data_IF_560261348048
#
_entry.id   IF_560261348048
#
_cell.length_a   1.000
_cell.length_b   1.000
_cell.length_c   1.000
_cell.angle_alpha   90.00
_cell.angle_beta   90.00
_cell.angle_gamma   90.00
#
_symmetry.space_group_name_H-M   'P 1'
#
loop_
_entity.id
_entity.type
_entity.pdbx_description
1 polymer ?
#
# COMPACT_ATOMS: atom_id res chain seq x y z
N UNK A 1 16.36 -22.63 -11.65
CA UNK A 1 15.34 -21.43 -11.11
C UNK A 1 14.53 -21.74 -10.41
N UNK A 2 14.34 -20.52 -9.17
CA UNK A 2 13.42 -20.88 -8.28
C UNK A 2 11.73 -21.11 -8.24
N UNK A 3 11.16 -21.70 -8.81
CA UNK A 3 9.77 -22.07 -8.93
C UNK A 3 8.81 -21.49 -7.95
N UNK A 4 8.10 -20.34 -8.49
CA UNK A 4 6.90 -19.87 -7.80
C UNK A 4 5.54 -20.73 -7.68
N UNK A 5 5.38 -21.46 -6.86
CA UNK A 5 4.28 -22.18 -7.21
C UNK A 5 3.02 -21.55 -6.64
N UNK A 6 2.77 -20.82 -5.93
CA UNK A 6 1.92 -19.46 -5.68
C UNK A 6 2.12 -18.13 -5.37
N UNK A 7 1.08 -16.94 -5.35
CA UNK A 7 1.18 -15.60 -4.90
C UNK A 7 -0.21 -15.60 -4.64
N UNK A 8 -0.31 -15.20 -3.60
CA UNK A 8 -1.76 -14.13 -3.04
C UNK A 8 -0.90 -13.16 -2.13
N UNK A 9 -2.18 -12.24 -2.63
CA UNK A 9 -2.45 -10.80 -2.13
C UNK A 9 -2.66 -10.95 -0.99
N UNK A 10 -2.60 -10.05 -0.29
CA UNK A 10 -3.00 -9.41 1.39
C UNK A 10 -3.24 -8.41 1.50
N UNK A 11 -4.24 -7.76 1.52
CA UNK A 11 -4.33 -6.41 2.49
C UNK A 11 -4.31 -5.67 3.96
N UNK A 12 -3.95 -4.90 4.09
CA UNK A 12 -4.03 -4.63 5.43
C UNK A 12 -5.12 -4.00 5.92
N UNK A 13 -5.33 -3.57 4.90
CA UNK A 13 -7.27 -2.74 5.19
C UNK A 13 -7.79 -3.45 6.53
N UNK A 14 -8.02 -4.61 6.16
CA UNK A 14 -9.36 -4.73 6.99
C UNK A 14 -8.60 -5.11 8.83
N UNK A 15 -7.63 -5.07 9.05
CA UNK A 15 -6.70 -5.45 10.12
C UNK A 15 -6.29 -3.88 10.78
N UNK A 16 -5.61 -3.07 9.92
CA UNK A 16 -4.82 -1.97 10.43
C UNK A 16 -5.23 -1.07 9.58
N UNK A 17 -6.64 -0.60 9.35
CA UNK A 17 -6.84 0.10 8.39
C UNK A 17 -6.44 0.68 7.20
N UNK A 18 -5.43 0.04 6.94
CA UNK A 18 -4.09 0.49 6.17
C UNK A 18 -4.19 0.02 4.82
N UNK A 19 -4.27 0.56 3.63
CA UNK A 19 -4.32 -0.09 2.06
C UNK A 19 -2.94 -0.49 1.91
N UNK A 20 -2.33 -0.99 2.48
CA UNK A 20 -0.51 -1.84 2.35
C UNK A 20 -0.98 -2.70 1.72
N UNK A 21 -0.75 -3.30 0.73
CA UNK A 21 -0.52 -4.67 -0.02
C UNK A 21 0.94 -5.43 0.09
N UNK A 22 0.70 -6.93 0.11
CA UNK A 22 1.36 -8.03 0.47
C UNK A 22 1.30 -9.11 -0.08
N UNK A 23 2.50 -8.97 -1.13
CA UNK A 23 2.34 -10.65 -2.15
C UNK A 23 3.18 -11.58 -1.23
N UNK A 24 2.16 -12.81 -1.12
CA UNK A 24 2.77 -13.99 -0.18
C UNK A 24 3.50 -14.94 -1.51
N UNK A 25 4.44 -15.04 -1.61
CA UNK A 25 5.41 -15.84 -2.52
C UNK A 25 5.70 -17.20 -1.86
N UNK A 26 4.46 -18.18 -2.45
CA UNK A 26 5.07 -19.69 -1.62
C UNK A 26 5.77 -20.22 -3.08
N UNK A 27 7.14 -21.02 -3.22
CA UNK A 27 7.95 -21.39 -3.99
C UNK A 27 8.14 -22.99 -3.36
N UNK A 28 8.66 -23.43 -4.34
CA UNK A 28 9.48 -25.23 -4.44
C UNK A 28 10.88 -25.09 -3.37
N UNK A 29 10.76 -26.00 -2.80
CA UNK A 29 12.07 -26.01 -1.89
C UNK A 29 13.23 -27.18 -3.19
N UNK A 30 14.55 -27.26 -2.50
CA UNK A 30 14.90 -28.34 -3.18
C UNK A 30 14.99 -29.51 -2.69
N UNK A 31 13.85 -30.07 -2.20
CA UNK A 31 13.59 -31.20 -1.86
C UNK A 31 12.03 -31.90 -3.01
N UNK A 32 11.44 -30.28 -3.17
CA UNK A 32 10.73 -30.29 -4.10
C UNK A 32 9.05 -29.56 -3.28
N UNK A 33 9.08 -29.62 -2.27
CA UNK A 33 8.42 -29.55 -1.30
C UNK A 33 7.65 -27.80 -1.29
N UNK A 34 7.06 -27.32 -1.29
CA UNK A 34 6.50 -26.01 -0.98
C UNK A 34 6.98 -25.70 0.37
N UNK A 35 7.65 -24.18 0.64
CA UNK A 35 7.58 -23.55 1.70
C UNK A 35 6.50 -23.83 2.23
N UNK A 36 6.35 -23.77 3.66
CA UNK A 36 5.48 -23.80 4.85
C UNK A 36 5.13 -22.46 5.06
N UNK A 37 5.99 -21.42 4.78
CA UNK A 37 5.62 -19.80 5.52
C UNK A 37 6.29 -19.31 4.13
N UNK A 38 5.45 -18.37 3.52
CA UNK A 38 5.73 -17.77 2.36
C UNK A 38 6.72 -16.19 2.36
N UNK A 39 7.36 -16.16 1.57
CA UNK A 39 8.13 -14.82 1.20
C UNK A 39 7.51 -13.77 1.12
N UNK A 40 7.19 -13.16 2.32
CA UNK A 40 6.37 -11.76 2.28
C UNK A 40 7.21 -10.33 1.32
N UNK A 41 6.41 -10.13 -0.11
CA UNK A 41 7.30 -9.13 -0.85
C UNK A 41 5.93 -7.51 -1.11
N UNK A 42 6.85 -6.51 -0.87
CA UNK A 42 5.85 -5.36 -0.61
C UNK A 42 5.74 -5.08 -1.80
N UNK A 43 4.47 -4.18 -2.63
CA UNK A 43 4.55 -3.53 -3.48
C UNK A 43 4.90 -2.53 -3.73
N UNK A 44 5.80 -1.80 -2.68
CA UNK A 44 6.82 -0.62 -2.93
C UNK A 44 7.82 -1.37 -3.33
N UNK A 45 8.63 -2.53 -2.70
CA UNK A 45 9.50 -2.65 -3.52
C UNK A 45 9.76 -3.36 -4.72
N UNK A 46 8.46 -3.85 -5.62
CA UNK A 46 8.21 -4.29 -6.43
C UNK A 46 8.43 -2.89 -7.21
N UNK A 47 7.49 -1.96 -7.31
CA UNK A 47 7.73 -0.33 -7.14
C UNK A 47 9.17 0.00 -7.67
N UNK A 48 10.15 -0.07 -5.87
CA UNK A 48 11.35 -0.14 -6.37
C UNK A 48 12.19 -0.40 -7.52
N UNK A 49 12.01 -1.53 -7.88
CA UNK A 49 12.62 -2.63 -8.53
C UNK A 49 12.41 -2.36 -10.15
N UNK A 50 11.09 -2.03 -10.67
CA UNK A 50 10.66 -1.46 -11.96
C UNK A 50 11.12 -0.18 -12.15
N UNK A 51 11.68 0.64 -11.46
CA UNK A 51 11.87 1.69 -11.74
C UNK A 51 13.31 1.85 -12.78
N UNK A 52 14.18 0.83 -12.19
CA UNK A 52 15.73 0.52 -12.32
C UNK A 52 15.64 -0.55 -13.64
N UNK A 53 14.50 -1.46 -13.70
CA UNK A 53 14.28 -2.64 -14.68
C UNK A 53 13.90 -2.63 -15.49
N UNK A 54 12.46 -1.95 -15.47
CA UNK A 54 11.44 -1.38 -16.15
C UNK A 54 10.47 -0.39 -16.20
N UNK A 55 11.62 0.90 -16.76
CA UNK A 55 10.73 2.01 -16.04
C UNK A 55 9.88 2.34 -16.91
N UNK A 56 8.81 1.93 -17.85
CA UNK A 56 7.53 2.13 -19.02
C UNK A 56 6.50 1.94 -17.94
N UNK A 57 6.88 0.11 -16.77
CA UNK A 57 5.90 -0.41 -16.38
C UNK A 57 5.76 0.55 -14.86
N UNK A 58 6.76 0.86 -14.55
CA UNK A 58 6.95 1.59 -13.34
C UNK A 58 6.25 3.05 -13.34
N UNK A 59 6.24 3.98 -14.28
CA UNK A 59 5.45 4.97 -14.93
C UNK A 59 4.42 4.77 -15.26
N UNK A 60 3.79 3.68 -15.66
CA UNK A 60 1.99 3.40 -15.64
C UNK A 60 1.40 2.97 -14.38
N UNK A 61 2.17 3.03 -13.18
CA UNK A 61 1.44 2.61 -12.15
C UNK A 61 1.90 3.62 -11.33
N UNK A 62 2.81 4.35 -11.45
CA UNK A 62 2.70 5.79 -11.14
C UNK A 62 1.60 7.02 -11.35
N UNK A 63 1.36 6.51 -12.61
CA UNK A 63 0.61 7.70 -13.62
C UNK A 63 -1.24 7.14 -13.09
N UNK A 64 -1.18 5.37 -12.72
CA UNK A 64 -2.40 4.81 -12.12
C UNK A 64 -2.83 5.39 -10.67
N UNK A 65 -1.54 5.54 -9.79
CA UNK A 65 -1.43 6.03 -8.28
C UNK A 65 -2.07 7.48 -8.40
N UNK A 66 -1.43 8.20 -9.57
CA UNK A 66 -1.83 9.89 -9.04
C UNK A 66 -3.04 10.17 -10.18
N UNK A 67 -3.78 9.39 -10.51
CA UNK A 67 -5.26 9.15 -10.63
C UNK A 67 -6.24 8.61 -9.93
N UNK A 68 -5.48 8.21 -8.75
CA UNK A 68 -6.40 8.11 -7.31
C UNK A 68 -6.08 8.94 -6.66
N UNK A 69 -7.10 9.86 -5.85
CA UNK A 69 -7.20 10.84 -5.05
C UNK A 69 -7.22 9.83 -3.77
N UNK A 70 -6.68 9.79 -2.65
CA UNK A 70 -6.58 8.94 -1.47
C UNK A 70 -5.66 9.98 -0.54
N UNK A 71 -5.82 9.77 0.99
CA UNK A 71 -5.18 10.22 2.12
C UNK A 71 -5.03 9.17 2.86
N UNK A 72 -3.82 8.73 2.32
CA UNK A 72 -3.48 7.22 2.90
C UNK A 72 -2.64 6.32 1.90
N UNK A 73 -2.19 5.25 2.22
CA UNK A 73 -1.25 3.96 1.32
C UNK A 73 -2.81 3.68 0.48
N UNK A 74 -2.72 2.78 -0.81
CA UNK A 74 -4.03 2.76 -1.79
C UNK A 74 -3.20 1.75 -2.96
N UNK A 75 -2.76 0.80 -2.09
CA UNK A 75 -2.07 -0.48 -3.01
C UNK A 75 -3.26 -1.02 -3.52
N UNK A 76 -4.17 -1.52 -2.49
CA UNK A 76 -5.11 -2.07 -3.17
C UNK A 76 -6.34 -1.65 -4.15
N UNK A 77 -6.42 -0.02 -4.00
CA UNK A 77 -6.82 0.50 -5.17
C UNK A 77 -5.88 0.49 -6.15
N UNK A 78 -5.00 0.86 -6.62
CA UNK A 78 -3.79 0.44 -7.59
C UNK A 78 -3.98 -0.80 -8.36
N UNK A 79 -3.67 -2.23 -7.31
CA UNK A 79 -3.65 -3.45 -7.56
C UNK A 79 -5.01 -3.69 -8.38
N UNK A 80 -6.27 -2.93 -8.36
CA UNK A 80 -7.98 -3.22 -8.73
C UNK A 80 -7.84 -2.81 -10.13
N UNK A 81 -7.29 -1.47 -10.28
CA UNK A 81 -6.86 -0.96 -11.57
C UNK A 81 -6.24 -2.10 -12.66
N UNK A 82 -4.69 -2.32 -12.08
CA UNK A 82 -3.73 -2.76 -12.65
C UNK A 82 -4.60 -4.50 -13.23
N UNK A 83 -5.52 -5.01 -12.13
CA UNK A 83 -5.91 -6.45 -12.91
C UNK A 83 -7.10 -5.33 -13.93
N UNK A 84 -8.06 -4.77 -13.27
CA UNK A 84 -8.94 -4.73 -14.50
C UNK A 84 -8.32 -4.61 -15.85
N UNK A 85 -7.29 -3.44 -15.94
CA UNK A 85 -6.57 -3.94 -17.26
C UNK A 85 -5.35 -4.98 -17.53
N UNK A 86 -5.57 -6.09 -17.16
CA UNK A 86 -4.98 -6.93 -17.50
C UNK A 86 -3.60 -6.54 -17.42
N UNK A 87 -3.28 -5.85 -16.25
CA UNK A 87 -1.56 -5.61 -16.16
C UNK A 87 -0.82 -7.00 -15.32
N UNK A 88 0.23 -7.01 -16.04
CA UNK A 88 0.79 -8.50 -15.76
C UNK A 88 1.69 -8.45 -14.51
N UNK A 89 1.41 -7.57 -13.17
CA UNK A 89 1.85 -7.55 -12.02
C UNK A 89 2.77 -8.84 -11.11
N UNK A 90 1.96 -9.71 -11.52
CA UNK A 90 2.34 -11.26 -10.94
C UNK A 90 3.62 -11.49 -11.93
N UNK A 91 3.81 -11.00 -13.42
CA UNK A 91 5.00 -11.29 -13.94
C UNK A 91 6.29 -10.51 -13.00
N UNK A 92 6.02 -9.22 -13.02
CA UNK A 92 7.09 -8.47 -12.16
C UNK A 92 7.59 -8.77 -10.86
N UNK A 93 6.25 -9.42 -9.99
CA UNK A 93 6.65 -10.28 -8.14
C UNK A 93 7.60 -11.37 -8.85
N UNK A 94 7.42 -11.95 -9.86
CA UNK A 94 8.29 -13.12 -10.44
C UNK A 94 9.79 -12.94 -10.38
N UNK A 95 9.64 -11.93 -11.06
CA UNK A 95 11.11 -11.58 -11.91
C UNK A 95 11.84 -10.39 -10.40
N UNK A 96 10.97 -10.21 -9.65
CA UNK A 96 11.49 -9.69 -8.43
C UNK A 96 12.01 -10.48 -8.04
N UNK A 97 11.43 -11.83 -7.15
CA UNK A 97 11.72 -12.96 -6.72
C UNK A 97 12.73 -13.15 -7.26
N UNK A 98 12.84 -13.42 -8.34
CA UNK A 98 13.67 -14.08 -9.01
C UNK A 98 15.65 -13.49 -9.04
N UNK A 99 15.43 -12.24 -8.85
CA UNK A 99 16.33 -11.62 -8.66
C UNK A 99 16.89 -11.16 -7.07
N UNK A 100 16.41 -11.84 -6.00
CA UNK A 100 16.40 -11.30 -4.57
C UNK A 100 17.72 -13.10 -5.16
N UNK A 101 18.54 -12.04 -3.67
CA UNK A 101 19.47 -13.44 -3.40
C UNK A 101 19.43 -15.23 -3.30
N UNK A 102 20.03 -15.86 -3.43
CA UNK A 102 19.78 -17.42 -2.96
C UNK A 102 20.23 -17.55 -1.61
N UNK A 103 21.01 -16.52 -1.40
CA UNK A 103 21.78 -16.29 0.78
C UNK A 103 20.37 -16.00 1.02
N UNK A 104 19.71 -14.49 0.53
CA UNK A 104 18.18 -14.26 1.54
C UNK A 104 17.30 -15.87 0.79
N UNK A 105 16.72 -16.44 0.32
CA UNK A 105 16.09 -16.88 -0.12
C UNK A 105 16.38 -18.14 0.69
N UNK A 106 18.06 -18.97 1.07
CA UNK A 106 18.16 -20.20 1.94
C UNK A 106 17.87 -19.64 3.37
N UNK A 107 18.32 -18.43 3.60
CA UNK A 107 17.87 -17.82 4.73
C UNK A 107 16.63 -17.80 5.29
N UNK A 108 15.66 -17.73 4.70
CA UNK A 108 14.26 -17.69 4.29
C UNK A 108 13.64 -19.17 4.91
N UNK A 109 14.14 -19.95 3.81
CA UNK A 109 13.51 -21.76 3.99
C UNK A 109 14.36 -21.80 5.48
N UNK A 110 15.47 -21.87 6.02
CA UNK A 110 16.29 -22.02 7.24
C UNK A 110 15.01 -22.06 8.10
N UNK A 111 14.67 -20.76 8.28
CA UNK A 111 13.62 -19.48 9.24
C UNK A 111 12.19 -20.35 9.48
N UNK A 112 11.68 -20.55 7.56
CA UNK A 112 10.03 -21.12 8.02
C UNK A 112 10.28 -22.66 7.96
N UNK A 113 11.11 -23.11 8.82
CA UNK A 113 11.37 -24.35 8.73
C UNK A 113 11.71 -25.26 9.89
N UNK A 114 12.77 -24.18 10.65
CA UNK A 114 13.19 -24.49 12.00
C UNK A 114 12.73 -23.66 13.16
N UNK A 115 12.25 -22.58 12.95
CA UNK A 115 11.92 -21.52 13.59
C UNK A 115 10.57 -20.92 14.29
N UNK A 116 9.53 -21.51 13.15
CA UNK A 116 8.34 -20.58 13.17
C UNK A 116 7.09 -21.95 12.50
N UNK A 117 6.00 -21.88 13.63
CA UNK A 117 5.16 -22.77 13.39
C UNK A 117 4.60 -22.23 11.80
N UNK A 118 4.36 -23.59 11.03
CA UNK A 118 2.82 -22.90 9.92
C UNK A 118 1.71 -21.83 10.53
N UNK A 119 1.46 -21.70 11.82
CA UNK A 119 0.37 -20.77 11.62
C UNK A 119 0.59 -19.64 12.20
N UNK A 120 2.47 -19.18 12.38
CA UNK A 120 2.76 -18.04 12.59
C UNK A 120 2.16 -16.61 12.03
N UNK A 121 2.07 -16.75 11.07
CA UNK A 121 1.45 -15.49 9.93
C UNK A 121 0.18 -15.17 11.08
N UNK A 122 -0.91 -16.08 10.85
CA UNK A 122 -2.14 -15.86 11.38
C UNK A 122 -1.48 -15.58 13.36
N UNK A 123 -1.54 -16.22 13.85
CA UNK A 123 -0.98 -16.04 15.25
C UNK A 123 -0.51 -14.35 15.77
N UNK A 124 0.90 -14.17 14.60
CA UNK A 124 1.45 -12.83 14.34
C UNK A 124 0.58 -11.86 14.43
N UNK A 125 -0.57 -12.11 13.50
CA UNK A 125 -1.37 -10.44 12.61
C UNK A 125 -2.50 -10.62 14.29
N UNK A 126 -3.20 -11.81 14.37
CA UNK A 126 -3.99 -11.92 15.76
C UNK A 126 -3.56 -11.23 16.88
N UNK A 127 -1.92 -11.06 17.22
CA UNK A 127 -1.35 -10.75 18.17
C UNK A 127 -1.32 -9.25 18.35
N UNK A 128 -1.03 -8.59 16.53
CA UNK A 128 -0.71 -7.65 16.53
C UNK A 128 -2.19 -6.73 16.63
N UNK A 129 -3.18 -6.73 16.12
CA UNK A 129 -4.87 -6.23 16.42
C UNK A 129 -5.21 -6.25 17.98
N UNK A 130 -4.72 -7.78 19.12
CA UNK A 130 -4.66 -7.79 20.07
C UNK A 130 -4.15 -6.18 21.05
N UNK A 131 -3.07 -6.66 20.43
CA UNK A 131 -1.74 -5.09 21.17
C UNK A 131 -2.74 -3.82 20.29
N UNK A 132 -3.70 -3.63 19.46
CA UNK A 132 -4.26 -2.79 18.75
C UNK A 132 -5.39 -2.73 18.00
N UNK A 133 -6.44 -3.15 19.18
CA UNK A 133 -7.85 -3.09 18.57
C UNK A 133 -8.39 -2.35 17.52
N UNK A 134 -8.18 -1.04 18.10
CA UNK A 134 -8.92 0.04 17.45
C UNK A 134 -8.21 0.52 16.67
N UNK A 135 -7.31 -0.44 15.94
CA UNK A 135 -5.59 0.94 14.76
C UNK A 135 -6.33 1.19 13.62
N UNK A 136 -7.52 -0.48 13.20
CA UNK A 136 -8.10 -0.36 11.90
C UNK A 136 -9.56 0.74 11.87
N UNK A 137 -10.20 1.04 12.89
CA UNK A 137 -11.20 1.88 13.05
C UNK A 137 -10.45 3.30 13.09
N UNK A 138 -9.66 3.70 14.09
CA UNK A 138 -8.75 4.64 13.94
C UNK A 138 -8.16 5.11 13.02
N UNK A 139 -7.49 4.48 11.89
CA UNK A 139 -6.90 4.77 10.64
C UNK A 139 -7.84 5.07 9.72
N UNK A 140 -9.11 4.24 9.97
CA UNK A 140 -10.30 4.36 8.68
C UNK A 140 -11.21 5.65 9.19
N UNK A 141 -11.36 5.85 10.24
CA UNK A 141 -12.08 7.29 10.80
C UNK A 141 -10.85 8.68 10.21
N UNK A 142 -9.99 8.31 10.59
CA UNK A 142 -8.65 9.64 9.91
C UNK A 142 -9.16 9.81 8.65
N UNK A 143 -8.98 8.60 7.87
CA UNK A 143 -9.08 8.82 6.47
C UNK A 143 -10.30 9.49 6.33
N UNK A 144 -11.49 9.02 6.85
CA UNK A 144 -12.78 9.66 6.16
C UNK A 144 -12.94 10.71 6.60
N UNK A 145 -12.35 11.63 7.98
CA UNK A 145 -12.19 12.67 8.34
C UNK A 145 -10.95 13.41 7.44
N UNK A 146 -9.91 12.88 6.87
CA UNK A 146 -9.31 13.75 6.07
C UNK A 146 -10.12 13.83 4.46
N UNK A 147 -10.96 13.42 4.02
CA UNK A 147 -11.53 13.13 3.18
C UNK A 147 -12.63 14.27 3.02
N UNK A 148 -13.46 14.07 4.33
CA UNK A 148 -14.57 14.95 4.44
C UNK A 148 -13.91 16.64 4.60
N UNK A 149 -12.87 16.93 5.17
CA UNK A 149 -12.24 18.16 5.23
C UNK A 149 -11.62 18.86 3.79
N UNK A 150 -11.34 18.16 3.19
CA UNK A 150 -10.85 18.28 1.96
C UNK A 150 -11.89 18.50 0.99
N UNK A 151 -12.92 17.78 1.36
CA UNK A 151 -14.34 18.23 0.20
C UNK A 151 -14.74 19.69 0.57
N UNK A 152 -15.00 20.05 2.18
CA UNK A 152 -15.56 21.15 2.10
C UNK A 152 -14.41 22.24 2.13
N UNK A 153 -13.10 22.11 1.89
CA UNK A 153 -12.18 23.18 2.13
C UNK A 153 -12.44 23.43 0.11
N UNK A 154 -12.39 22.11 -0.34
CA UNK A 154 -12.19 22.16 -2.02
C UNK A 154 -13.52 23.11 -2.57
N UNK A 155 -14.86 22.61 -1.93
CA UNK A 155 -16.55 23.46 -2.08
C UNK A 155 -15.80 24.95 -1.54
N UNK A 156 -15.27 25.59 -0.64
CA UNK A 156 -15.06 26.24 -0.39
C UNK A 156 -14.36 27.47 -0.95
N UNK A 157 -13.59 27.00 -1.88
CA UNK A 157 -12.11 27.68 -2.74
C UNK A 157 -12.94 27.67 -3.71
N UNK A 158 -13.86 26.39 -4.36
CA UNK A 158 -14.36 26.94 -5.65
C UNK A 158 -15.52 27.80 -5.48
N UNK A 159 -16.42 28.22 -4.76
CA UNK A 159 -17.06 29.34 -4.51
C UNK A 159 -16.34 30.57 -4.31
N UNK A 160 -15.54 31.18 -3.73
CA UNK A 160 -14.58 32.06 -3.37
C UNK A 160 -13.71 32.24 -4.68
N UNK A 161 -12.97 31.27 -5.17
CA UNK A 161 -12.35 31.42 -6.61
C UNK A 161 -12.73 31.13 -7.52
N UNK A 162 -13.73 30.94 -8.19
CA UNK A 162 -14.71 30.60 -9.39
C UNK A 162 -14.09 31.05 -10.70
N UNK A 163 -13.56 32.35 -10.49
CA UNK A 163 -12.52 32.86 -12.00
C UNK A 163 -11.01 31.59 -12.20
N UNK A 164 -10.84 31.22 -11.16
CA UNK A 164 -10.00 30.20 -11.32
C UNK A 164 -10.15 28.90 -11.91
N UNK A 165 -11.30 28.14 -11.35
CA UNK A 165 -11.90 27.04 -12.16
C UNK A 165 -12.27 27.07 -13.77
N UNK A 166 -12.93 28.32 -13.68
CA UNK A 166 -13.63 28.88 -15.06
C UNK A 166 -12.73 28.32 -16.08
N UNK A 167 -11.17 28.58 -16.24
CA UNK A 167 -10.57 29.09 -16.66
C UNK A 167 -9.47 28.37 -16.66
N UNK A 168 -9.27 27.12 -15.90
CA UNK A 168 -7.81 25.86 -15.15
C UNK A 168 -7.28 25.42 -15.89
N UNK A 169 -5.91 25.48 -16.85
CA UNK A 169 -5.62 24.08 -16.88
C UNK A 169 -4.85 22.64 -16.48
N UNK A 170 -5.17 22.26 -17.20
CA UNK A 170 -4.99 20.51 -16.33
C UNK A 170 -3.40 20.43 -15.27
N UNK A 171 -2.55 21.47 -16.02
CA UNK A 171 -1.32 21.40 -15.11
C UNK A 171 -1.51 22.44 -13.89
N UNK A 172 -2.12 23.70 -14.16
CA UNK A 172 -2.34 24.47 -12.99
C UNK A 172 -3.45 23.74 -12.19
N UNK A 173 -4.28 22.76 -12.63
CA UNK A 173 -5.43 21.87 -11.30
C UNK A 173 -4.33 21.23 -10.95
N UNK A 174 -3.27 20.49 -11.38
CA UNK A 174 -2.56 19.55 -10.60
C UNK A 174 -1.30 20.36 -9.73
N UNK A 175 -1.04 21.49 -9.60
CA UNK A 175 -0.54 22.15 -8.69
C UNK A 175 -1.24 22.46 -7.72
N UNK A 176 -2.47 23.26 -7.67
CA UNK A 176 -3.65 23.27 -7.01
C UNK A 176 -4.00 22.00 -6.13
N UNK A 177 -4.12 20.44 -6.63
CA UNK A 177 -4.47 19.63 -6.41
C UNK A 177 -3.84 19.39 -5.06
N UNK A 178 -2.20 19.20 -5.78
CA UNK A 178 -1.29 18.97 -4.82
C UNK A 178 -0.76 19.54 -3.68
N UNK A 179 -1.18 21.01 -3.44
CA UNK A 179 -1.00 22.06 -2.45
C UNK A 179 -2.11 21.49 -1.66
N UNK A 180 -3.42 21.20 -2.03
CA UNK A 180 -4.56 21.31 -1.10
C UNK A 180 -4.48 20.03 -0.19
N UNK A 181 -4.39 18.96 -0.97
CA UNK A 181 -3.97 17.16 -0.46
C UNK A 181 -2.91 17.61 0.70
N UNK A 182 -1.43 18.36 0.02
CA UNK A 182 -0.48 18.89 1.60
C UNK A 182 -1.26 18.99 2.71
N UNK A 183 -2.21 20.04 2.47
CA UNK A 183 -2.52 21.20 3.84
C UNK A 183 -3.40 20.36 4.44
N UNK A 184 -4.32 19.57 3.67
CA UNK A 184 -5.57 18.83 4.59
C UNK A 184 -4.78 17.66 5.39
N UNK A 185 -3.91 17.35 4.62
CA UNK A 185 -3.02 15.96 5.39
C UNK A 185 -2.63 16.64 6.46
N UNK A 186 -1.91 17.91 6.54
CA UNK A 186 -0.81 18.41 7.71
C UNK A 186 -2.02 19.08 8.75
N UNK A 187 -3.44 19.72 8.14
CA UNK A 187 -4.21 19.93 9.25
C UNK A 187 -5.07 18.86 10.33
N UNK A 188 -5.32 17.82 8.97
CA UNK A 188 -5.44 16.41 9.92
C UNK A 188 -4.38 15.96 10.67
N UNK A 189 -3.13 16.00 10.32
CA UNK A 189 -2.59 14.84 11.02
C UNK A 189 -2.53 15.83 12.42
N UNK A 190 -2.36 17.07 12.66
CA UNK A 190 -1.93 18.25 13.46
C UNK A 190 -3.46 18.05 14.59
N UNK A 191 -4.31 18.21 14.22
CA UNK A 191 -5.45 18.04 14.85
C UNK A 191 -5.85 16.25 15.56
N UNK A 192 -5.74 15.37 14.49
CA UNK A 192 -5.08 13.99 15.40
C UNK A 192 -4.57 13.96 16.44
N UNK A 193 -3.43 14.40 16.14
CA UNK A 193 -2.54 14.48 17.10
C UNK A 193 -2.50 15.38 18.83
N UNK A 194 -3.52 16.77 18.35
CA UNK A 194 -4.40 17.00 19.36
C UNK A 194 -5.00 16.72 20.13
N UNK A 195 -6.03 16.05 19.65
CA UNK A 195 -7.49 15.23 20.02
C UNK A 195 -6.51 14.13 21.04
N UNK A 196 -5.61 13.17 20.33
CA UNK A 196 -4.91 12.43 21.26
C UNK A 196 -4.30 13.07 22.44
N UNK A 197 -3.80 13.61 22.46
CA UNK A 197 -3.11 14.22 23.62
C UNK A 197 -4.02 14.52 24.68
N UNK A 198 -5.42 15.60 24.02
CA UNK A 198 -6.61 15.50 25.22
C UNK A 198 -6.99 14.89 25.71
N UNK A 199 -7.28 13.45 25.16
CA UNK A 199 -7.93 12.24 25.60
C UNK A 199 -7.01 11.93 26.42
N UNK A 200 -5.83 11.94 26.79
CA UNK A 200 -4.80 11.15 27.91
C UNK A 200 -5.30 12.12 28.94
N UNK A 201 -5.71 13.13 29.43
CA UNK A 201 -6.01 14.11 30.53
C UNK A 201 -6.82 13.84 31.50
#
# INVERSE_FOLDING_TARGET
MKKVTRIEEVSDLEDFGTDLVKFYIFFEKDDGNEVSIPLIIYMWDILRYLKDSEPDAAAYIDKVSMSIRSYGRKDGKILEILHKEEFLIYSFVKEYFNNISSEKINKHIEWSETKVSPSYIEDFREFERQMQPNLAESNARLFLFAEAVDEVVQKEIKRFYPEFFDSINPESYTKYDEILMEKVQELVSELDNFFFKESQQ
#
